data_IF_214752682115
#
_entry.id   IF_214752682115
#
_cell.length_a   1.000
_cell.length_b   1.000
_cell.length_c   1.000
_cell.angle_alpha   90.00
_cell.angle_beta   90.00
_cell.angle_gamma   90.00
#
_symmetry.space_group_name_H-M   'P 1'
#
loop_
_entity.id
_entity.type
_entity.pdbx_description
1 polymer ?
#
# COMPACT_ATOMS: atom_id res chain seq x y z
N UNK A 1 6.11 -33.89 -1.28
CA UNK A 1 6.32 -33.07 -0.86
C UNK A 1 5.30 -32.32 -0.34
N UNK A 2 4.71 -32.73 0.73
CA UNK A 2 3.48 -31.84 0.85
C UNK A 2 3.97 -29.98 1.27
N UNK A 3 3.36 -29.43 -0.34
CA UNK A 3 3.07 -27.86 0.32
C UNK A 3 2.37 -27.57 1.38
N UNK A 4 3.64 -27.04 2.44
CA UNK A 4 2.26 -26.52 3.72
C UNK A 4 1.72 -25.13 3.34
N UNK A 5 -0.10 -25.32 3.78
CA UNK A 5 -0.60 -24.23 3.57
C UNK A 5 -0.08 -23.05 3.90
N UNK A 6 -0.31 -22.20 3.17
CA UNK A 6 0.46 -20.81 3.74
C UNK A 6 -0.60 -20.44 4.77
N UNK A 7 0.45 -19.60 5.85
CA UNK A 7 -0.45 -19.21 7.00
C UNK A 7 -1.24 -18.01 6.67
N UNK A 8 -2.09 -17.89 7.63
CA UNK A 8 -2.24 -16.32 7.63
C UNK A 8 -1.99 -14.80 7.35
N UNK A 9 -2.59 -14.45 6.46
CA UNK A 9 -1.66 -12.74 5.84
C UNK A 9 -1.52 -13.12 4.35
N UNK A 10 -0.60 -12.04 3.53
CA UNK A 10 -0.42 -12.08 2.71
C UNK A 10 1.02 -12.73 2.16
N UNK A 11 1.35 -13.83 1.44
CA UNK A 11 2.35 -14.21 1.03
C UNK A 11 2.80 -14.04 -0.46
N UNK A 12 3.98 -13.90 -1.05
CA UNK A 12 4.25 -14.00 -2.08
C UNK A 12 5.46 -15.06 -2.21
N UNK A 13 5.87 -15.92 -2.65
CA UNK A 13 6.45 -16.60 -3.06
C UNK A 13 7.17 -16.72 -4.58
N UNK A 14 8.68 -16.84 -4.95
CA UNK A 14 9.18 -16.49 -5.67
C UNK A 14 8.46 -15.69 -6.81
N UNK A 15 8.16 -13.97 -6.23
CA UNK A 15 7.10 -13.29 -6.92
C UNK A 15 8.10 -12.22 -7.79
N UNK A 16 8.26 -12.37 -9.15
CA UNK A 16 9.57 -11.50 -10.28
C UNK A 16 8.82 -11.23 -11.29
N UNK A 17 9.16 -9.59 -11.21
CA UNK A 17 8.77 -8.78 -12.31
C UNK A 17 10.02 -9.18 -14.27
N UNK A 18 9.31 -9.08 -15.24
CA UNK A 18 10.34 -9.14 -16.04
C UNK A 18 9.38 -8.18 -17.22
N UNK A 19 9.73 -7.95 -18.05
CA UNK A 19 9.09 -6.95 -19.32
C UNK A 19 8.77 -8.16 -19.98
N UNK A 20 7.80 -7.82 -20.46
CA UNK A 20 7.12 -9.06 -22.08
C UNK A 20 8.07 -8.84 -23.08
N UNK A 21 8.39 -9.50 -23.74
CA UNK A 21 9.02 -9.83 -24.63
C UNK A 21 7.79 -9.55 -25.84
N UNK A 22 8.67 -7.99 -26.16
CA UNK A 22 7.94 -7.90 -27.74
C UNK A 22 8.89 -8.34 -28.83
N UNK A 23 8.44 -9.17 -29.64
CA UNK A 23 9.09 -8.61 -31.04
C UNK A 23 10.16 -7.40 -31.59
N UNK A 24 9.59 -6.44 -31.27
CA UNK A 24 10.11 -5.60 -31.44
C UNK A 24 10.81 -4.69 -30.14
N UNK A 25 11.15 -5.15 -29.31
CA UNK A 25 11.89 -4.62 -28.06
C UNK A 25 13.36 -3.89 -28.29
N UNK A 26 13.83 -2.40 -29.00
CA UNK A 26 15.22 -2.36 -28.87
C UNK A 26 16.39 -2.77 -28.09
N UNK A 27 16.83 -3.57 -27.65
CA UNK A 27 17.90 -4.40 -27.18
C UNK A 27 18.92 -2.83 -27.15
N UNK A 28 19.04 -2.20 -26.15
CA UNK A 28 19.34 -1.15 -25.56
C UNK A 28 21.09 -2.07 -24.83
N UNK A 29 21.90 -1.38 -25.89
CA UNK A 29 22.96 -2.18 -25.04
C UNK A 29 23.69 -3.56 -24.97
N UNK A 30 22.71 -4.37 -25.49
CA UNK A 30 22.96 -5.88 -25.18
C UNK A 30 23.02 -6.69 -23.53
N UNK A 31 21.97 -5.88 -23.25
CA UNK A 31 21.54 -5.95 -21.43
C UNK A 31 20.09 -6.70 -21.78
N UNK A 32 19.34 -7.44 -21.87
CA UNK A 32 17.90 -7.66 -21.61
C UNK A 32 17.54 -7.04 -20.54
N UNK A 33 16.82 -5.81 -20.95
CA UNK A 33 16.28 -5.09 -19.54
C UNK A 33 15.89 -5.82 -19.14
N UNK A 34 15.71 -5.94 -17.59
CA UNK A 34 15.62 -6.00 -16.36
C UNK A 34 14.90 -7.60 -16.22
N UNK A 35 15.42 -8.24 -15.09
CA UNK A 35 14.69 -8.63 -13.51
C UNK A 35 14.90 -7.55 -12.48
N UNK A 36 13.68 -6.55 -12.30
CA UNK A 36 13.79 -5.37 -11.80
C UNK A 36 14.48 -5.83 -10.56
N UNK A 37 14.59 -7.18 -9.88
CA UNK A 37 14.71 -7.59 -8.53
C UNK A 37 14.95 -8.92 -9.02
N UNK A 38 15.44 -10.17 -7.80
CA UNK A 38 15.75 -11.26 -7.41
C UNK A 38 14.94 -11.49 -7.34
N UNK A 39 13.72 -13.08 -7.13
CA UNK A 39 12.62 -13.58 -7.18
C UNK A 39 12.15 -13.32 -5.33
N UNK A 40 11.37 -12.61 -5.21
CA UNK A 40 10.93 -12.14 -4.00
C UNK A 40 10.14 -13.22 -3.20
N UNK A 41 10.07 -13.60 -2.04
CA UNK A 41 9.70 -14.29 -1.34
C UNK A 41 9.31 -12.96 0.09
N UNK A 42 8.38 -13.30 0.39
CA UNK A 42 7.91 -12.32 1.35
C UNK A 42 6.70 -13.00 2.14
N UNK A 43 6.71 -12.59 3.26
CA UNK A 43 5.06 -13.05 4.18
C UNK A 43 5.10 -12.01 5.41
N UNK A 44 3.59 -11.71 5.25
CA UNK A 44 3.23 -10.41 5.98
C UNK A 44 2.25 -10.81 6.87
N UNK A 45 2.47 -11.02 8.15
CA UNK A 45 1.34 -11.46 8.81
C UNK A 45 0.12 -10.20 8.94
N UNK A 46 -1.34 -10.99 9.78
CA UNK A 46 -2.14 -10.04 9.86
C UNK A 46 -1.53 -9.04 11.12
N UNK A 47 -1.91 -7.90 10.70
CA UNK A 47 -1.43 -6.59 11.47
C UNK A 47 -0.20 -5.97 11.55
N UNK A 48 0.69 -7.03 10.77
CA UNK A 48 1.93 -6.55 10.19
C UNK A 48 2.12 -5.38 9.40
N UNK A 49 2.85 -4.52 9.48
CA UNK A 49 3.51 -3.39 8.40
C UNK A 49 4.58 -4.10 7.46
N UNK A 50 5.09 -4.30 6.85
CA UNK A 50 6.18 -4.78 5.86
C UNK A 50 6.40 -3.50 5.00
N UNK A 51 7.72 -2.47 5.12
CA UNK A 51 8.11 -1.58 4.29
C UNK A 51 8.93 -1.93 3.41
N UNK A 52 8.64 -1.67 1.84
CA UNK A 52 9.43 -1.96 0.40
C UNK A 52 9.94 -0.69 0.49
N UNK A 53 11.79 -0.68 0.40
CA UNK A 53 12.37 0.31 0.48
C UNK A 53 13.09 -0.13 -0.99
N UNK A 54 13.52 1.26 -1.72
CA UNK A 54 14.18 1.18 -2.99
C UNK A 54 14.66 2.39 -3.98
N UNK A 55 15.42 2.37 -4.64
CA UNK A 55 15.61 3.55 -6.01
C UNK A 55 14.55 3.67 -6.34
N UNK A 56 14.40 4.82 -6.81
CA UNK A 56 13.33 5.25 -7.82
C UNK A 56 13.27 4.68 -9.74
N UNK A 57 11.99 3.90 -9.84
CA UNK A 57 12.29 3.63 -10.93
C UNK A 57 12.51 1.69 -10.67
N UNK A 58 12.82 1.17 -9.72
CA UNK A 58 12.94 0.12 -9.47
C UNK A 58 11.67 -1.50 -9.38
N UNK A 59 10.84 -0.59 -10.08
CA UNK A 59 9.96 -1.44 -10.03
C UNK A 59 8.86 -1.65 -9.03
N UNK A 60 8.82 -1.03 -7.81
CA UNK A 60 7.79 -1.13 -6.25
C UNK A 60 6.28 -1.00 -6.88
N UNK A 61 6.21 0.52 -7.49
CA UNK A 61 4.74 0.53 -8.07
C UNK A 61 4.04 -0.77 -8.97
N UNK A 62 5.31 -1.29 -9.58
CA UNK A 62 4.81 -2.43 -11.07
C UNK A 62 5.33 -3.60 -9.60
N UNK A 63 5.20 -3.83 -8.71
CA UNK A 63 4.97 -4.56 -7.68
C UNK A 63 3.51 -4.74 -7.30
N UNK A 64 3.61 -3.46 -6.87
CA UNK A 64 1.92 -3.29 -6.54
C UNK A 64 0.78 -3.75 -7.17
N UNK A 65 0.78 -3.10 -8.83
CA UNK A 65 -0.20 -3.55 -9.97
C UNK A 65 0.00 -4.69 -9.66
N UNK A 66 1.34 -5.55 -10.02
CA UNK A 66 0.78 -6.60 -10.05
C UNK A 66 0.21 -7.58 -9.09
N UNK A 67 0.36 -7.14 -7.59
CA UNK A 67 -0.35 -7.70 -6.63
C UNK A 67 -1.82 -7.85 -6.48
N UNK A 68 -2.34 -6.56 -7.12
CA UNK A 68 -3.52 -5.91 -7.56
C UNK A 68 -4.33 -6.95 -8.11
N UNK A 69 -3.39 -7.43 -9.42
CA UNK A 69 -3.85 -8.08 -10.73
C UNK A 69 -3.63 -7.11 -11.46
N UNK A 70 -3.29 -5.67 -11.76
CA UNK A 70 -3.64 -4.47 -12.77
C UNK A 70 -2.45 -4.37 -13.21
N UNK A 71 -1.60 -5.33 -13.73
CA UNK A 71 -0.03 -5.16 -14.10
C UNK A 71 -0.20 -4.72 -15.63
N UNK A 72 0.36 -3.84 -15.94
CA UNK A 72 0.18 -3.29 -17.56
C UNK A 72 1.17 -4.26 -18.21
N UNK A 73 0.39 -4.43 -19.49
CA UNK A 73 0.78 -5.52 -20.56
C UNK A 73 2.65 -5.46 -20.79
N UNK A 74 3.11 -4.27 -20.39
CA UNK A 74 4.34 -4.13 -20.73
C UNK A 74 5.41 -5.56 -19.88
N UNK A 75 4.54 -5.73 -18.84
CA UNK A 75 5.64 -6.97 -18.03
C UNK A 75 4.57 -8.27 -17.72
N UNK A 76 5.51 -8.70 -17.34
CA UNK A 76 4.90 -10.32 -16.65
C UNK A 76 5.31 -10.15 -15.37
N UNK A 77 4.65 -11.32 -14.64
CA UNK A 77 4.82 -11.40 -13.18
C UNK A 77 4.40 -13.45 -13.28
N UNK A 78 5.64 -13.64 -12.18
CA UNK A 78 6.01 -14.65 -11.92
C UNK A 78 6.23 -15.40 -10.97
N UNK A 79 6.24 -16.35 -10.42
CA UNK A 79 5.52 -16.81 -8.42
C UNK A 79 4.23 -16.95 -8.71
N UNK A 80 3.88 -17.34 -7.19
CA UNK A 80 2.23 -17.06 -6.53
C UNK A 80 2.43 -16.16 -5.60
N UNK A 81 1.32 -15.71 -5.48
CA UNK A 81 0.34 -14.52 -4.54
C UNK A 81 -0.59 -15.61 -3.42
N UNK A 82 -0.68 -15.58 -2.24
CA UNK A 82 -1.69 -16.13 -1.29
C UNK A 82 -1.93 -15.27 -0.28
N UNK A 83 -2.89 -15.02 -0.34
CA UNK A 83 -3.97 -14.45 1.10
C UNK A 83 -5.05 -15.31 1.49
N UNK A 84 -4.54 -15.13 3.09
CA UNK A 84 -5.42 -15.52 4.11
C UNK A 84 -5.47 -17.28 3.63
N UNK A 85 -4.09 -17.87 2.71
CA UNK A 85 -4.20 -19.29 2.13
C UNK A 85 -4.78 -19.55 1.02
N UNK A 86 -5.66 -18.64 0.40
CA UNK A 86 -6.43 -18.78 -0.80
C UNK A 86 -5.19 -17.99 -1.79
N UNK A 87 -5.05 -19.14 -3.05
CA UNK A 87 -4.59 -18.12 -3.95
C UNK A 87 -4.98 -17.16 -5.03
N UNK A 88 -4.12 -15.96 -5.73
CA UNK A 88 -4.41 -14.85 -6.02
C UNK A 88 -3.99 -14.87 -7.11
N UNK A 89 -2.75 -15.50 -7.48
CA UNK A 89 -2.06 -15.32 -8.88
C UNK A 89 -2.70 -15.04 -10.10
N UNK A 90 -3.74 -15.84 -10.75
CA UNK A 90 -4.63 -15.85 -11.15
C UNK A 90 -5.68 -15.35 -11.59
N UNK A 91 -6.11 -14.73 -9.98
CA UNK A 91 -7.38 -14.07 -10.28
C UNK A 91 -7.59 -12.96 -10.73
N UNK A 92 -8.77 -12.11 -11.17
CA UNK A 92 -8.86 -10.87 -11.50
C UNK A 92 -9.06 -10.22 -10.30
N UNK A 93 -8.85 -8.60 -10.54
CA UNK A 93 -8.21 -7.65 -9.46
C UNK A 93 -9.66 -7.37 -8.09
N UNK A 94 -10.93 -7.84 -8.91
CA UNK A 94 -12.02 -7.61 -7.93
C UNK A 94 -12.29 -8.86 -7.32
N UNK A 95 -11.51 -10.11 -7.48
CA UNK A 95 -11.68 -10.85 -6.71
C UNK A 95 -10.18 -11.40 -5.51
N UNK A 96 -9.73 -10.45 -5.94
CA UNK A 96 -8.59 -10.50 -4.97
C UNK A 96 -8.82 -10.07 -3.95
N UNK A 97 -9.76 -8.68 -3.41
CA UNK A 97 -10.21 -8.59 -2.05
C UNK A 97 -8.84 -7.61 -1.52
N UNK A 98 -7.63 -6.79 -2.16
CA UNK A 98 -6.75 -6.55 -1.79
C UNK A 98 -6.57 -4.46 -1.92
N UNK A 99 -6.62 -4.07 -0.55
CA UNK A 99 -7.12 -2.44 -1.09
C UNK A 99 -5.80 -1.88 -1.37
N UNK A 100 -5.76 -0.60 -2.14
CA UNK A 100 -4.58 -0.31 -2.61
C UNK A 100 -4.93 1.38 -2.35
N UNK A 101 -4.03 2.22 -1.86
CA UNK A 101 -3.59 3.95 -1.75
C UNK A 101 -2.12 4.13 -2.43
N UNK A 102 -2.64 4.93 -3.54
CA UNK A 102 -1.53 5.47 -4.31
C UNK A 102 -1.40 6.97 -3.85
N UNK A 103 -0.17 6.91 -4.75
CA UNK A 103 0.22 7.99 -4.15
C UNK A 103 -0.66 9.27 -4.52
N UNK A 104 -1.55 9.33 -5.65
CA UNK A 104 -2.39 10.13 -5.98
C UNK A 104 -3.60 9.53 -5.47
N UNK A 105 -4.47 10.72 -4.92
CA UNK A 105 -5.75 10.60 -4.04
C UNK A 105 -6.44 9.43 -4.75
N UNK A 106 -6.99 9.43 -6.23
CA UNK A 106 -7.23 9.45 -7.04
C UNK A 106 -9.01 9.28 -6.96
N UNK A 107 -9.56 10.45 -6.13
CA UNK A 107 -11.02 10.82 -5.61
C UNK A 107 -11.96 11.03 -6.91
N UNK A 108 -13.07 10.44 -7.14
CA UNK A 108 -14.00 10.92 -8.30
C UNK A 108 -14.32 12.13 -7.95
N UNK A 109 -13.99 13.43 -8.86
CA UNK A 109 -14.24 14.31 -9.23
C UNK A 109 -15.20 15.06 -8.87
N UNK A 110 -16.31 14.35 -10.06
CA UNK A 110 -17.71 14.23 -9.81
C UNK A 110 -18.97 13.98 -8.73
N UNK A 111 -17.85 13.42 -8.15
CA UNK A 111 -18.89 12.79 -6.68
C UNK A 111 -18.57 13.66 -5.18
N UNK A 112 -19.23 13.62 -4.04
CA UNK A 112 -19.16 14.38 -3.31
C UNK A 112 -18.08 13.36 -2.22
N UNK A 113 -17.94 13.77 -1.17
CA UNK A 113 -16.78 12.97 -0.52
C UNK A 113 -17.54 11.68 0.14
N UNK A 114 -18.73 11.63 0.65
CA UNK A 114 -19.89 10.86 1.04
C UNK A 114 -19.93 9.76 0.17
N UNK A 115 -19.93 10.34 -1.56
CA UNK A 115 -20.75 9.57 -2.61
C UNK A 115 -19.33 8.61 -3.15
N UNK A 116 -17.93 9.29 -2.52
CA UNK A 116 -16.76 9.00 -3.22
C UNK A 116 -16.53 7.46 -2.09
N UNK A 117 -17.14 7.43 -1.09
CA UNK A 117 -17.30 6.54 -0.18
C UNK A 117 -17.91 5.40 0.22
N UNK A 118 -19.29 5.95 -0.57
CA UNK A 118 -20.04 5.31 -0.91
C UNK A 118 -20.06 4.16 -1.67
N UNK A 119 -19.12 4.41 -2.99
CA UNK A 119 -19.21 3.73 -3.95
C UNK A 119 -18.27 2.51 -3.52
N UNK A 120 -17.45 2.60 -2.26
CA UNK A 120 -16.48 1.43 -2.03
C UNK A 120 -17.78 0.38 -1.20
N UNK A 121 -18.44 0.53 -1.08
CA UNK A 121 -18.99 0.16 0.53
C UNK A 121 -20.20 -1.13 -0.43
N UNK A 122 -20.28 -2.27 0.45
CA UNK A 122 -21.24 -3.64 -0.31
C UNK A 122 -22.38 -2.99 -0.57
N UNK A 123 -23.46 -3.50 -1.06
CA UNK A 123 -24.90 -3.23 -1.55
C UNK A 123 -25.31 -3.48 0.29
N UNK A 124 -26.13 -2.17 0.93
CA UNK A 124 -26.79 -2.25 1.70
C UNK A 124 -28.18 -1.21 1.70
N UNK A 125 -29.18 -0.66 2.31
CA UNK A 125 -29.56 0.06 2.44
C UNK A 125 -29.54 1.48 2.82
N UNK A 126 -29.98 2.69 2.21
CA UNK A 126 -29.29 3.45 2.26
C UNK A 126 -28.78 4.20 3.56
N UNK A 127 -29.55 4.02 4.71
CA UNK A 127 -29.79 4.46 5.88
C UNK A 127 -28.76 3.79 6.65
N UNK A 128 -28.38 2.45 6.48
CA UNK A 128 -27.13 1.98 6.97
C UNK A 128 -25.72 2.71 6.32
N UNK A 129 -25.89 2.75 5.10
CA UNK A 129 -24.50 3.33 4.03
C UNK A 129 -24.58 4.51 4.63
N UNK A 130 -25.25 5.37 5.05
CA UNK A 130 -25.02 6.75 5.50
C UNK A 130 -24.73 7.08 6.44
N UNK A 131 -25.14 5.90 7.64
CA UNK A 131 -24.52 5.73 9.33
C UNK A 131 -22.90 5.57 9.02
N UNK A 132 -22.33 4.15 8.39
CA UNK A 132 -20.80 3.90 8.17
C UNK A 132 -20.40 4.93 7.58
N UNK A 133 -20.85 5.99 6.57
CA UNK A 133 -20.03 7.05 6.17
C UNK A 133 -20.22 7.98 7.23
N UNK A 134 -20.96 8.39 7.81
CA UNK A 134 -20.58 9.11 8.63
C UNK A 134 -19.89 8.99 10.14
N UNK A 135 -19.70 8.09 10.50
CA UNK A 135 -19.01 7.22 11.49
C UNK A 135 -17.70 7.16 10.83
N UNK A 136 -17.46 6.40 9.64
CA UNK A 136 -16.01 6.62 9.31
C UNK A 136 -15.10 8.10 9.00
N UNK A 137 -16.33 9.44 8.73
CA UNK A 137 -15.66 10.75 8.76
C UNK A 137 -15.71 11.24 10.02
N UNK A 138 -16.08 10.73 11.10
CA UNK A 138 -15.80 11.00 12.16
C UNK A 138 -14.89 10.59 12.92
N UNK A 139 -14.46 9.71 12.89
CA UNK A 139 -13.04 8.47 13.17
C UNK A 139 -11.95 9.39 12.44
N UNK A 140 -12.19 9.72 11.23
CA UNK A 140 -10.98 10.79 10.51
C UNK A 140 -11.15 12.10 10.94
N UNK A 141 -11.68 12.64 11.65
CA UNK A 141 -11.71 13.62 12.41
C UNK A 141 -12.18 14.90 10.85
N UNK A 142 -13.44 14.17 10.05
CA UNK A 142 -13.96 14.93 9.06
C UNK A 142 -15.78 14.78 9.05
N UNK A 143 -16.23 15.21 10.01
CA UNK A 143 -17.62 15.23 10.41
C UNK A 143 -18.20 16.41 9.90
N UNK A 144 -18.88 16.25 9.09
CA UNK A 144 -19.75 16.92 8.56
C UNK A 144 -18.88 17.66 6.74
N UNK A 145 -18.21 17.07 6.44
CA UNK A 145 -17.67 16.59 5.05
C UNK A 145 -18.43 15.55 4.30
N UNK A 146 -19.38 14.98 4.59
CA UNK A 146 -20.18 14.30 3.60
C UNK A 146 -20.17 14.42 2.19
N UNK A 147 -21.03 15.75 2.19
CA UNK A 147 -21.74 16.41 0.91
C UNK A 147 -20.36 17.59 0.61
N UNK A 148 -19.32 17.92 0.95
CA UNK A 148 -18.19 18.68 0.49
C UNK A 148 -17.92 18.24 -1.26
N UNK A 149 -17.22 18.95 -2.01
CA UNK A 149 -16.64 18.73 -3.40
C UNK A 149 -15.44 18.52 -2.91
N UNK A 150 -14.57 17.17 -3.21
CA UNK A 150 -13.57 16.66 -3.10
C UNK A 150 -11.99 17.85 -3.49
N UNK A 151 -12.51 18.66 -4.34
CA UNK A 151 -11.71 19.96 -4.73
C UNK A 151 -11.57 20.99 -3.59
N UNK A 152 -12.31 20.96 -2.75
CA UNK A 152 -12.45 22.00 -2.13
C UNK A 152 -11.70 21.35 -0.92
N UNK A 153 -11.06 20.10 -0.37
CA UNK A 153 -10.53 19.65 0.75
C UNK A 153 -8.67 19.64 1.04
N UNK A 154 -8.44 19.91 1.72
CA UNK A 154 -6.98 20.04 1.88
C UNK A 154 -6.22 18.62 1.27
N UNK A 155 -4.73 18.48 0.55
CA UNK A 155 -3.99 17.28 0.79
C UNK A 155 -4.23 16.00 2.07
N UNK A 156 -3.87 16.76 2.73
CA UNK A 156 -4.20 15.44 3.85
C UNK A 156 -5.72 15.02 4.15
N UNK A 157 -6.81 16.27 4.06
CA UNK A 157 -7.92 15.57 4.35
C UNK A 157 -8.80 14.83 2.99
N UNK A 158 -7.81 14.80 1.73
CA UNK A 158 -8.20 14.13 0.55
C UNK A 158 -7.52 12.77 0.73
N UNK A 159 -6.19 12.71 1.38
CA UNK A 159 -5.88 11.71 1.68
C UNK A 159 -6.12 10.56 2.63
N UNK A 160 -7.25 10.64 3.69
CA UNK A 160 -7.60 10.62 4.78
C UNK A 160 -9.04 10.03 4.13
N UNK A 161 -9.57 10.38 3.48
CA UNK A 161 -10.86 10.29 2.32
C UNK A 161 -10.62 9.15 1.27
N UNK A 162 -9.48 9.14 0.79
CA UNK A 162 -8.92 7.77 -0.06
C UNK A 162 -8.74 6.87 0.86
N UNK A 163 -7.79 6.80 2.03
CA UNK A 163 -7.52 5.87 2.77
C UNK A 163 -9.10 5.11 2.96
N UNK A 164 -9.98 5.76 3.95
CA UNK A 164 -11.25 5.63 4.11
C UNK A 164 -12.05 4.76 2.89
N UNK A 165 -11.95 5.29 1.69
CA UNK A 165 -12.58 4.27 0.65
C UNK A 165 -11.81 2.80 0.02
N UNK A 166 -10.84 2.80 -0.04
CA UNK A 166 -9.99 1.61 0.41
C UNK A 166 -10.02 1.02 1.58
N UNK A 167 -10.13 0.57 2.51
CA UNK A 167 -10.94 0.36 4.18
C UNK A 167 -12.39 0.08 3.44
N UNK A 168 -13.09 1.36 3.33
CA UNK A 168 -14.33 0.80 3.26
C UNK A 168 -14.74 -0.50 2.17
N UNK A 169 -14.20 -0.91 1.37
CA UNK A 169 -14.49 -1.80 0.49
C UNK A 169 -14.00 -3.31 1.31
N UNK A 170 -13.80 -3.37 2.37
CA UNK A 170 -13.19 -4.33 3.44
C UNK A 170 -12.40 -5.37 2.90
N UNK A 171 -10.83 -4.81 2.77
CA UNK A 171 -9.63 -5.39 1.88
C UNK A 171 -9.62 -6.36 2.96
N UNK A 172 -8.85 -7.76 2.39
CA UNK A 172 -7.99 -8.69 3.41
C UNK A 172 -7.11 -8.65 3.43
N UNK A 173 -5.93 -7.19 2.37
CA UNK A 173 -4.71 -6.77 2.53
C UNK A 173 -4.89 -5.72 2.34
N UNK A 174 -3.75 -4.56 2.48
CA UNK A 174 -3.36 -3.42 2.31
C UNK A 174 -2.28 -3.06 1.41
N UNK A 175 -2.33 -2.44 0.40
CA UNK A 175 -0.91 -1.97 -0.23
C UNK A 175 -1.03 -0.35 -0.57
N UNK A 176 -0.28 0.19 -0.09
CA UNK A 176 0.55 1.37 0.47
C UNK A 176 1.59 2.19 -0.60
N UNK A 177 1.17 2.83 -1.62
CA UNK A 177 2.05 3.36 -2.87
C UNK A 177 2.49 4.38 -2.30
N UNK A 178 3.37 5.10 -1.51
CA UNK A 178 4.19 6.19 -1.13
C UNK A 178 3.13 7.16 -0.56
N UNK A 179 1.84 6.81 0.20
CA UNK A 179 0.79 7.53 0.83
C UNK A 179 1.55 8.86 1.23
N UNK A 180 2.19 8.93 1.92
CA UNK A 180 2.67 10.32 2.37
C UNK A 180 3.71 11.24 1.86
N UNK A 181 4.08 10.70 0.61
CA UNK A 181 4.95 11.36 0.13
C UNK A 181 4.86 13.18 -0.59
N UNK A 182 2.83 13.24 -0.75
CA UNK A 182 2.69 14.63 -1.32
C UNK A 182 2.31 15.74 -0.26
N UNK A 183 2.80 15.09 1.51
CA UNK A 183 2.33 15.82 2.08
C UNK A 183 3.18 16.66 2.83
N UNK A 184 2.84 17.72 3.45
CA UNK A 184 4.15 18.56 4.33
C UNK A 184 4.22 17.92 5.74
N UNK A 185 5.34 18.11 6.32
CA UNK A 185 5.77 17.36 7.87
C UNK A 185 4.93 17.64 8.77
N UNK A 186 3.96 18.17 8.83
CA UNK A 186 2.89 18.08 10.26
C UNK A 186 1.48 17.72 9.32
N UNK A 187 0.72 17.62 8.41
CA UNK A 187 0.14 16.89 7.91
C UNK A 187 0.76 15.30 7.49
N UNK A 188 1.90 15.18 6.93
CA UNK A 188 2.44 13.69 6.86
C UNK A 188 2.87 13.01 8.16
N UNK A 189 3.01 13.81 9.10
CA UNK A 189 2.94 12.83 10.83
C UNK A 189 1.69 12.73 10.91
N UNK A 190 0.63 13.42 11.06
CA UNK A 190 -0.85 13.59 11.56
C UNK A 190 -1.54 12.34 10.96
N UNK A 191 -1.37 12.29 9.12
CA UNK A 191 -2.26 10.78 8.21
C UNK A 191 -0.98 9.91 8.44
N UNK A 192 0.29 10.11 9.13
CA UNK A 192 0.99 8.64 8.92
C UNK A 192 0.08 7.67 10.23
N UNK A 193 -0.02 8.53 11.37
CA UNK A 193 -0.34 8.05 12.77
C UNK A 193 -1.82 7.36 12.63
N UNK A 194 -2.54 8.26 11.79
CA UNK A 194 -4.19 7.96 11.19
C UNK A 194 -3.63 6.25 10.65
N UNK A 195 -3.39 6.50 9.35
CA UNK A 195 -3.24 5.09 8.79
C UNK A 195 -2.80 3.64 9.81
N UNK A 196 -1.91 4.08 10.37
CA UNK A 196 -1.09 3.03 11.27
C UNK A 196 -2.20 2.77 12.48
N UNK A 197 -3.37 3.76 12.85
CA UNK A 197 -4.20 3.14 13.69
C UNK A 197 -4.80 2.61 13.01
N UNK A 198 -5.57 2.92 11.80
CA UNK A 198 -6.29 2.28 11.01
C UNK A 198 -5.96 0.78 10.73
N UNK A 199 -4.96 0.70 10.84
CA UNK A 199 -4.18 -0.89 10.25
C UNK A 199 -3.92 -1.44 11.52
N UNK A 200 -3.74 -1.08 12.81
CA UNK A 200 -3.55 -1.84 14.02
C UNK A 200 -5.13 -2.18 14.08
N UNK A 201 -6.05 -1.29 14.34
CA UNK A 201 -7.31 -1.54 14.67
C UNK A 201 -7.89 -3.04 13.76
N UNK A 202 -7.98 -2.61 11.90
CA UNK A 202 -8.42 -3.75 11.23
C UNK A 202 -7.52 -5.25 11.60
N UNK A 203 -6.30 -4.71 11.87
CA UNK A 203 -5.54 -6.32 11.53
C UNK A 203 -4.91 -6.77 10.48
N UNK A 204 -5.32 -5.60 9.41
CA UNK A 204 -4.78 -5.99 7.67
C UNK A 204 -3.24 -6.28 7.69
N UNK A 205 -2.39 -7.23 7.23
CA UNK A 205 -1.00 -7.34 6.63
C UNK A 205 -1.05 -6.04 5.44
N UNK A 206 -0.27 -5.40 5.31
CA UNK A 206 0.27 -4.34 4.98
C UNK A 206 1.75 -4.12 4.15
N UNK A 207 1.53 -3.79 2.88
CA UNK A 207 3.19 -3.68 2.66
C UNK A 207 2.99 -2.03 2.23
N UNK A 208 4.00 -1.54 2.97
CA UNK A 208 3.95 -0.11 2.78
C UNK A 208 5.35 0.18 1.63
N UNK A 209 5.26 0.63 0.69
CA UNK A 209 6.36 1.52 -0.43
C UNK A 209 6.66 2.81 -0.46
N UNK A 210 7.66 3.29 0.32
CA UNK A 210 8.31 4.68 0.20
C UNK A 210 9.70 4.46 -0.12
N UNK A 211 10.02 5.19 -0.47
CA UNK A 211 11.77 5.72 -0.51
C UNK A 211 12.02 6.92 0.78
N UNK A 212 11.23 6.72 1.75
CA UNK A 212 11.81 7.89 3.01
C UNK A 212 11.52 7.15 4.37
N UNK A 213 12.79 6.89 5.29
CA UNK A 213 12.72 6.40 6.64
C UNK A 213 12.23 6.79 7.55
N UNK A 214 11.81 7.65 7.31
CA UNK A 214 10.66 8.56 8.58
C UNK A 214 9.19 7.76 8.48
N UNK A 215 8.93 7.23 7.00
CA UNK A 215 7.86 6.74 6.60
C UNK A 215 7.67 5.01 7.36
N UNK A 216 9.04 4.79 7.84
CA UNK A 216 8.92 3.05 8.56
C UNK A 216 8.14 3.05 10.20
N UNK A 217 7.31 2.16 9.78
CA UNK A 217 6.59 2.28 11.39
C UNK A 217 7.67 1.94 12.72
N UNK A 218 7.89 2.43 13.88
CA UNK A 218 8.21 1.60 14.52
C UNK A 218 8.42 0.43 14.76
N UNK A 219 9.66 -0.29 14.99
CA UNK A 219 9.84 -1.84 14.78
C UNK A 219 9.48 -2.13 13.73
N UNK A 220 9.06 -1.66 12.51
CA UNK A 220 8.46 -2.35 11.01
C UNK A 220 9.54 -3.03 10.48
N UNK A 221 8.97 -3.96 9.95
CA UNK A 221 10.42 -5.34 9.07
C UNK A 221 10.18 -3.82 7.60
N UNK A 222 11.80 -4.10 7.44
CA UNK A 222 12.11 -3.43 5.86
C UNK A 222 12.90 -4.30 4.95
N UNK A 223 12.25 -4.39 3.72
CA UNK A 223 13.06 -4.61 3.09
C UNK A 223 13.05 -4.04 1.36
N UNK A 224 14.50 -4.44 1.05
CA UNK A 224 15.70 -3.35 -0.01
C UNK A 224 14.71 -3.86 -1.04
N UNK A 225 14.25 -3.06 -2.23
CA UNK A 225 13.90 -3.62 -3.49
C UNK A 225 14.54 -2.81 -4.74
N UNK A 226 15.17 -3.68 -5.28
CA UNK A 226 15.95 -3.82 -6.55
C UNK A 226 17.10 -4.25 -6.44
N UNK A 227 18.92 -3.54 -5.85
CA UNK A 227 19.81 -3.90 -6.37
C UNK A 227 20.08 -4.04 -4.70
N UNK A 228 21.14 -5.45 -4.54
CA UNK A 228 21.56 -5.57 -3.42
C UNK A 228 21.89 -4.22 -2.53
N UNK A 229 21.79 -4.46 -1.41
CA UNK A 229 22.31 -3.16 -0.41
C UNK A 229 22.86 -4.00 0.33
N UNK A 230 24.61 -3.46 0.28
CA UNK A 230 24.88 -4.07 1.39
C UNK A 230 24.44 -3.84 2.91
N UNK A 231 25.63 -4.58 3.71
CA UNK A 231 24.79 -4.68 5.30
C UNK A 231 24.60 -3.26 5.70
N UNK A 232 26.23 -2.88 5.63
CA UNK A 232 26.60 -1.72 6.24
C UNK A 232 25.32 -0.65 5.74
N UNK A 233 24.95 -0.80 4.61
CA UNK A 233 23.53 0.84 4.19
C UNK A 233 22.44 0.41 4.66
N UNK A 234 22.00 -0.76 4.88
CA UNK A 234 20.68 -1.41 5.43
C UNK A 234 20.77 -1.26 7.06
N UNK A 235 22.24 -1.60 7.90
CA UNK A 235 21.88 -1.71 8.93
C UNK A 235 21.73 0.22 9.59
N UNK A 236 22.53 0.95 8.29
CA UNK A 236 22.13 2.54 8.65
C UNK A 236 21.25 3.02 8.66
N UNK A 237 20.36 2.58 8.06
CA UNK A 237 18.86 3.02 7.74
C UNK A 237 17.94 2.37 8.51
N UNK A 238 18.19 1.60 9.37
CA UNK A 238 17.27 0.36 10.29
C UNK A 238 18.00 1.31 11.59
N UNK A 239 19.36 1.84 11.98
CA UNK A 239 19.88 2.19 12.87
C UNK A 239 19.42 4.44 13.22
N UNK A 240 18.83 4.73 12.21
CA UNK A 240 19.00 6.49 12.24
C UNK A 240 17.19 6.16 12.58
N UNK A 241 16.57 5.13 11.73
CA UNK A 241 15.10 5.25 12.28
C UNK A 241 14.68 4.65 13.89
N UNK A 242 15.67 4.30 14.78
CA UNK A 242 15.70 3.96 16.35
C UNK A 242 16.08 5.70 17.17
N UNK A 243 16.87 6.30 16.80
CA UNK A 243 17.57 7.12 16.65
C UNK A 243 16.68 8.48 17.24
N UNK A 244 15.84 8.55 16.05
CA UNK A 244 14.61 9.47 15.53
C UNK A 244 13.80 9.48 16.58
N UNK A 245 13.12 8.47 17.31
CA UNK A 245 12.44 7.70 17.90
C UNK A 245 11.95 8.18 19.27
N UNK A 246 14.07 8.03 19.86
CA UNK A 246 13.92 8.38 21.37
C UNK A 246 14.52 9.68 21.76
N UNK A 247 14.40 10.78 20.71
CA UNK A 247 14.51 12.35 21.03
C UNK A 247 13.62 12.87 21.00
N UNK A 248 12.60 12.77 20.96
CA UNK A 248 11.57 13.99 21.15
C UNK A 248 11.03 14.02 22.62
N UNK A 249 11.65 15.29 23.12
CA UNK A 249 10.97 15.28 24.87
C UNK A 249 9.19 15.24 24.73
N UNK A 250 9.23 14.95 25.97
CA UNK A 250 7.62 14.75 26.58
C UNK A 250 7.89 16.37 27.26
N UNK A 251 6.84 16.80 26.40
CA UNK A 251 6.52 18.16 26.90
C UNK A 251 5.28 18.00 27.59
N UNK A 252 5.26 18.89 28.85
CA UNK A 252 4.38 18.79 30.15
C UNK A 252 3.08 19.48 29.56
#
# INVERSE_FOLDING_TARGET
MTASKPSLGLTLEQVQLRLAQSANTPKINGQQALPCHAPLNLHIAPGEIVTLMGPSGCGKSTLLHALIGALPSAFTCHGQLWLNGRELTHLPVEQRHIGILFQDDLLFPHLSVGANLAFALPPADKRTRQAIIEQALTDAGLSGFAHCDPATLSGGQRARVSLLRALLAKPQALLLDEPFSRLDRPLRRSFREFVYGQIEQTGLPTLLVTHDADDIPPNGRVIMFGEPVDEETFDTITRDNRAHHHSEPRDV
#
